data_IF_412415354595
#
_entry.id   IF_412415354595
#
_cell.length_a   1.000
_cell.length_b   1.000
_cell.length_c   1.000
_cell.angle_alpha   90.00
_cell.angle_beta   90.00
_cell.angle_gamma   90.00
#
_symmetry.space_group_name_H-M   'P 1'
#
loop_
_entity.id
_entity.type
_entity.pdbx_description
1 polymer ?
#
# COMPACT_ATOMS: atom_id res chain seq x y z
N UNK A 1 0.13 12.70 27.83
CA UNK A 1 -0.46 13.67 28.30
C UNK A 1 -2.04 13.42 28.62
N UNK A 2 -3.04 12.48 28.00
CA UNK A 2 -4.52 12.83 28.52
C UNK A 2 -4.99 11.69 29.51
N UNK A 3 -3.82 10.44 29.86
CA UNK A 3 -4.04 10.31 30.92
C UNK A 3 -2.94 10.75 32.51
N UNK A 4 -2.16 11.40 32.23
CA UNK A 4 -2.02 12.09 33.55
C UNK A 4 -2.06 13.69 33.19
N UNK A 5 -2.91 14.18 32.71
CA UNK A 5 -3.71 15.04 32.92
C UNK A 5 -2.64 16.78 32.69
N UNK A 6 -1.12 15.81 32.16
CA UNK A 6 -0.31 17.12 31.58
C UNK A 6 -0.38 18.22 30.37
N UNK A 7 -0.43 19.02 30.33
CA UNK A 7 0.22 20.12 28.75
C UNK A 7 1.25 19.33 28.15
N UNK A 8 0.83 18.74 26.58
CA UNK A 8 1.53 18.03 26.22
C UNK A 8 2.82 18.73 25.80
N UNK A 9 2.88 19.99 25.38
CA UNK A 9 3.70 20.92 25.52
C UNK A 9 4.78 20.86 26.28
N UNK A 10 4.50 21.18 27.59
CA UNK A 10 5.08 20.86 28.81
C UNK A 10 5.81 19.73 28.75
N UNK A 11 5.29 18.44 29.14
CA UNK A 11 5.62 17.56 29.04
C UNK A 11 6.76 16.56 28.12
N UNK A 12 6.72 17.10 26.92
CA UNK A 12 8.05 16.84 25.97
C UNK A 12 9.19 17.95 26.13
N UNK A 13 8.76 19.24 26.53
CA UNK A 13 10.29 19.97 27.41
C UNK A 13 10.63 19.42 28.67
N UNK A 14 9.85 18.92 29.14
CA UNK A 14 10.59 17.88 30.62
C UNK A 14 11.30 16.90 30.22
N UNK A 15 10.58 15.99 29.39
CA UNK A 15 11.77 14.72 28.69
C UNK A 15 12.51 14.95 27.69
N UNK A 16 12.73 15.78 26.79
CA UNK A 16 14.06 16.62 26.56
C UNK A 16 15.04 16.78 27.35
N UNK A 17 14.89 17.83 28.62
CA UNK A 17 15.72 18.20 29.52
C UNK A 17 16.39 17.09 30.42
N UNK A 18 14.95 16.05 30.66
CA UNK A 18 15.64 14.72 31.11
C UNK A 18 16.24 13.98 29.94
N UNK A 19 16.39 13.52 28.66
CA UNK A 19 17.29 12.88 28.30
C UNK A 19 18.57 13.23 28.04
N UNK A 20 18.72 14.90 27.74
CA UNK A 20 19.57 15.83 27.31
C UNK A 20 20.66 15.87 28.65
N UNK A 21 20.01 15.24 29.65
CA UNK A 21 20.71 15.42 31.10
C UNK A 21 21.24 14.04 31.27
N UNK A 22 20.63 13.11 31.13
CA UNK A 22 21.62 11.54 30.81
C UNK A 22 22.19 11.69 29.68
N UNK A 23 22.20 12.07 28.96
CA UNK A 23 22.95 11.94 28.04
C UNK A 23 24.59 12.33 28.09
N UNK A 24 24.28 13.98 28.82
CA UNK A 24 25.68 14.50 29.45
C UNK A 24 26.54 13.55 30.63
N UNK A 25 25.38 12.55 31.30
CA UNK A 25 26.12 12.37 32.38
C UNK A 25 26.32 11.14 31.87
N UNK A 26 26.29 9.98 30.45
CA UNK A 26 26.89 9.37 29.69
C UNK A 26 28.09 9.39 28.91
N UNK A 27 28.82 11.10 28.82
CA UNK A 27 29.87 11.60 28.54
C UNK A 27 29.36 12.33 27.02
N UNK A 28 28.29 11.82 26.22
CA UNK A 28 28.31 12.29 25.07
C UNK A 28 28.37 14.14 24.59
N UNK A 29 29.68 13.89 23.76
CA UNK A 29 29.62 15.79 23.54
C UNK A 29 29.52 16.17 22.08
N UNK A 30 27.73 15.86 22.19
CA UNK A 30 27.44 17.18 21.43
C UNK A 30 27.63 18.33 21.46
N UNK A 31 27.05 19.51 20.36
CA UNK A 31 26.84 20.68 20.70
C UNK A 31 25.56 21.02 20.89
N UNK A 32 25.09 21.01 21.97
CA UNK A 32 23.96 21.04 22.90
C UNK A 32 23.01 22.42 22.81
N UNK A 33 24.23 22.86 21.85
CA UNK A 33 23.47 24.72 21.16
C UNK A 33 22.35 24.58 20.10
N UNK A 34 22.92 23.62 19.66
CA UNK A 34 22.34 23.22 18.20
C UNK A 34 20.85 22.12 18.30
N UNK A 35 20.66 21.64 19.56
CA UNK A 35 19.37 20.85 19.80
C UNK A 35 18.08 21.58 19.37
N UNK A 36 17.33 21.02 18.46
CA UNK A 36 16.03 21.09 17.34
C UNK A 36 15.27 20.24 18.06
N UNK A 37 14.14 21.24 18.41
CA UNK A 37 12.40 19.93 18.52
C UNK A 37 11.54 19.94 17.13
N UNK A 38 11.66 18.89 16.46
CA UNK A 38 10.46 18.87 15.43
C UNK A 38 9.45 19.39 15.81
N UNK A 39 8.96 19.33 17.21
CA UNK A 39 7.24 19.97 17.69
C UNK A 39 7.08 21.81 17.85
N UNK A 40 8.47 21.79 18.10
CA UNK A 40 8.31 23.50 17.80
C UNK A 40 7.82 24.03 16.60
N UNK A 41 7.42 25.39 16.49
CA UNK A 41 6.75 26.18 15.68
C UNK A 41 7.77 26.84 14.47
N UNK A 42 8.83 27.15 14.90
CA UNK A 42 10.25 27.12 14.54
C UNK A 42 10.76 26.37 13.38
N UNK A 43 10.76 25.00 13.71
CA UNK A 43 11.08 23.90 13.07
C UNK A 43 9.98 24.12 11.97
N UNK A 44 8.41 23.18 12.48
CA UNK A 44 7.19 22.45 11.88
C UNK A 44 6.95 23.71 10.26
N UNK A 45 7.26 24.76 10.88
CA UNK A 45 6.87 25.89 10.01
C UNK A 45 7.46 25.74 8.42
N UNK A 46 8.50 24.88 8.48
CA UNK A 46 9.35 24.82 6.83
C UNK A 46 8.44 23.22 6.65
N UNK A 47 8.11 22.76 7.54
CA UNK A 47 7.35 21.35 6.92
C UNK A 47 5.81 22.09 6.51
N UNK A 48 5.55 22.64 6.84
CA UNK A 48 3.69 23.35 6.59
C UNK A 48 4.10 24.14 5.27
N UNK A 49 5.40 24.91 5.31
CA UNK A 49 5.94 25.24 3.68
C UNK A 49 6.23 24.51 2.32
N UNK A 50 6.94 23.84 2.85
CA UNK A 50 7.26 22.41 1.74
C UNK A 50 6.02 22.26 1.65
N UNK A 51 5.16 21.52 2.35
CA UNK A 51 3.20 20.51 2.23
C UNK A 51 2.79 21.77 1.07
N UNK A 52 3.09 23.32 1.42
CA UNK A 52 1.99 23.87 0.56
C UNK A 52 2.79 24.32 -0.55
N UNK A 53 4.14 24.37 -1.02
CA UNK A 53 4.35 24.15 -2.25
C UNK A 53 3.88 22.90 -2.90
N UNK A 54 3.90 21.81 -2.60
CA UNK A 54 3.61 20.68 -3.10
C UNK A 54 1.93 20.74 -3.25
N UNK A 55 1.18 21.14 -2.45
CA UNK A 55 -0.26 21.94 -2.83
C UNK A 55 -0.62 22.16 -3.98
N UNK A 56 0.74 23.75 -3.42
CA UNK A 56 0.39 24.34 -5.15
C UNK A 56 0.90 24.34 -6.43
N UNK A 57 1.64 23.17 -6.39
CA UNK A 57 1.72 22.62 -7.51
C UNK A 57 1.17 21.04 -7.91
N UNK A 58 0.44 21.10 -7.39
CA UNK A 58 -0.69 19.59 -7.33
C UNK A 58 -0.37 18.28 -7.14
N UNK A 59 0.94 18.08 -6.23
CA UNK A 59 1.36 16.86 -5.73
C UNK A 59 0.77 16.29 -4.64
N UNK A 60 0.37 17.49 -4.10
CA UNK A 60 -0.74 17.22 -2.90
C UNK A 60 -2.21 17.33 -3.03
N UNK A 61 -2.95 16.34 -2.81
CA UNK A 61 -4.25 16.04 -3.44
C UNK A 61 -5.51 15.41 -2.32
N UNK A 62 -6.57 15.78 -2.11
CA UNK A 62 -7.47 14.26 -1.52
C UNK A 62 -7.98 13.84 -2.84
N UNK A 63 -7.85 12.42 -2.53
CA UNK A 63 -8.17 11.03 -3.10
C UNK A 63 -8.72 10.04 -1.82
N UNK A 64 -9.91 9.69 -2.62
CA UNK A 64 -11.00 8.58 -1.99
C UNK A 64 -9.98 7.16 -2.22
N UNK A 65 -9.50 6.59 -1.11
CA UNK A 65 -9.08 5.60 -1.11
C UNK A 65 -9.28 4.38 0.28
N UNK A 66 -9.17 3.12 0.09
CA UNK A 66 -9.37 2.43 1.15
C UNK A 66 -8.25 2.54 2.36
N UNK A 67 -8.57 2.78 3.70
CA UNK A 67 -7.63 2.62 4.38
C UNK A 67 -8.14 1.69 5.61
N UNK A 68 -6.81 1.41 6.38
CA UNK A 68 -7.05 0.74 7.82
C UNK A 68 -8.11 1.53 9.04
N UNK A 69 -9.09 1.09 8.72
CA UNK A 69 -9.89 2.12 10.09
C UNK A 69 -10.29 1.07 11.20
N UNK A 70 -9.92 2.07 12.93
CA UNK A 70 -10.07 0.79 13.55
C UNK A 70 -11.36 2.46 14.24
N UNK A 71 -12.51 1.76 14.82
CA UNK A 71 -13.43 2.23 14.90
C UNK A 71 -13.30 2.68 16.78
N UNK A 72 -13.07 1.63 17.32
CA UNK A 72 -12.48 1.65 19.12
C UNK A 72 -11.32 3.19 18.94
N UNK A 73 -10.70 3.16 17.92
CA UNK A 73 -9.61 4.20 18.14
C UNK A 73 -9.93 5.28 17.99
N UNK A 74 -10.98 5.51 16.66
CA UNK A 74 -11.69 6.68 15.65
C UNK A 74 -10.56 7.37 14.95
N UNK A 75 -9.74 6.52 14.60
CA UNK A 75 -8.48 6.07 13.85
C UNK A 75 -8.55 5.92 12.79
N UNK A 76 -7.33 6.29 11.58
CA UNK A 76 -6.87 5.24 10.55
C UNK A 76 -5.60 4.95 11.07
N UNK A 77 -5.40 3.52 10.58
CA UNK A 77 -3.90 3.20 11.32
C UNK A 77 -2.93 2.48 10.15
N UNK A 78 -1.70 2.74 10.12
CA UNK A 78 -1.25 2.32 9.04
C UNK A 78 -0.86 1.03 8.97
N UNK A 79 -0.38 0.21 7.87
CA UNK A 79 -0.50 -1.26 7.62
C UNK A 79 0.46 -1.67 8.91
N UNK A 80 1.81 -1.42 9.61
CA UNK A 80 2.60 -1.56 10.80
C UNK A 80 1.82 -1.79 11.57
N UNK A 81 0.96 -0.87 12.10
CA UNK A 81 0.21 -1.02 12.89
C UNK A 81 -1.33 -1.77 13.20
N UNK A 82 -0.96 -2.58 12.12
CA UNK A 82 -2.26 -3.75 12.21
C UNK A 82 -1.92 -4.78 11.96
N UNK A 83 -2.29 -5.81 12.85
CA UNK A 83 -1.22 -7.30 13.25
C UNK A 83 -2.56 -8.33 13.47
N UNK A 84 -2.52 -9.11 12.79
CA UNK A 84 -3.79 -10.05 12.56
C UNK A 84 -5.33 -9.62 12.45
N UNK A 85 -5.14 -8.50 10.82
CA UNK A 85 -6.58 -7.95 11.31
C UNK A 85 -6.93 -6.88 12.39
N UNK A 86 -6.56 -6.75 13.86
CA UNK A 86 -6.36 -5.84 14.80
C UNK A 86 -5.34 -4.43 15.17
N UNK A 87 -5.90 -3.47 15.48
CA UNK A 87 -4.51 -3.12 16.09
C UNK A 87 -3.68 -3.28 16.94
N UNK A 88 -2.29 -2.78 16.77
CA UNK A 88 -1.32 -3.33 17.75
C UNK A 88 -1.06 -2.82 19.40
N UNK A 89 -1.74 -1.39 19.05
CA UNK A 89 -2.65 -0.41 20.36
C UNK A 89 -3.80 -1.24 20.92
N UNK A 90 -4.16 -2.11 21.67
CA UNK A 90 -5.48 -2.18 22.01
C UNK A 90 -6.28 -3.67 21.33
N UNK A 91 -5.35 -3.91 20.23
CA UNK A 91 -6.09 -5.67 19.99
C UNK A 91 -7.01 -5.64 19.21
N UNK A 92 -8.09 -4.04 19.47
CA UNK A 92 -9.33 -3.89 18.38
C UNK A 92 -9.30 -4.31 16.90
N UNK A 93 -10.67 -4.42 16.52
CA UNK A 93 -10.81 -5.05 15.33
C UNK A 93 -10.18 -4.10 14.05
N UNK A 94 -9.54 -4.18 13.16
CA UNK A 94 -9.33 -3.32 12.07
C UNK A 94 -10.29 -3.52 10.83
N UNK A 95 -11.28 -2.63 10.20
CA UNK A 95 -11.61 -2.97 8.87
C UNK A 95 -11.32 -2.28 7.77
N UNK A 96 -11.46 -2.44 6.01
CA UNK A 96 -11.10 -1.50 5.15
C UNK A 96 -11.97 -0.73 5.24
N UNK A 97 -11.80 0.41 5.05
CA UNK A 97 -13.13 1.52 4.56
C UNK A 97 -12.23 2.44 3.81
N UNK A 98 -13.09 3.04 2.60
CA UNK A 98 -13.00 3.99 1.63
C UNK A 98 -13.00 5.45 2.56
N UNK A 99 -11.93 6.10 2.44
CA UNK A 99 -12.36 7.57 2.94
C UNK A 99 -11.14 8.50 2.23
N UNK A 100 -11.66 9.46 2.31
CA UNK A 100 -11.22 10.49 1.43
C UNK A 100 -9.67 11.27 2.40
N UNK A 101 -8.62 10.71 1.55
CA UNK A 101 -6.95 10.96 2.13
C UNK A 101 -6.51 11.97 1.75
N UNK A 102 -5.60 13.17 2.74
CA UNK A 102 -4.64 14.07 2.03
C UNK A 102 -3.55 13.62 1.42
N UNK A 103 -3.44 12.91 0.08
CA UNK A 103 -2.28 12.48 -0.40
C UNK A 103 -1.19 13.26 -1.00
N UNK A 104 -0.05 12.64 -0.73
CA UNK A 104 1.34 13.17 -1.62
C UNK A 104 1.57 11.90 -2.46
N UNK A 105 1.96 12.51 -3.92
CA UNK A 105 1.73 12.02 -5.07
C UNK A 105 3.37 11.59 -5.25
N UNK A 106 4.02 10.89 -4.33
CA UNK A 106 5.78 10.21 -4.60
C UNK A 106 5.95 9.59 -5.96
N UNK A 107 4.62 9.21 -6.95
CA UNK A 107 5.08 8.43 -8.03
C UNK A 107 5.48 9.26 -9.02
N UNK A 108 4.91 10.41 -8.95
CA UNK A 108 5.29 11.37 -9.77
C UNK A 108 6.73 11.96 -9.81
N UNK A 109 7.43 11.74 -9.48
CA UNK A 109 9.27 11.64 -8.85
C UNK A 109 9.87 10.81 -9.26
N UNK A 110 9.29 9.42 -9.67
CA UNK A 110 9.97 8.24 -9.82
C UNK A 110 10.84 8.28 -11.02
N UNK A 111 10.87 8.68 -12.20
CA UNK A 111 11.71 9.14 -13.36
C UNK A 111 12.78 9.78 -12.82
N UNK A 112 12.71 11.07 -12.65
CA UNK A 112 13.57 12.14 -11.62
C UNK A 112 14.71 11.46 -10.93
N UNK A 113 13.98 10.38 -10.17
CA UNK A 113 14.67 10.18 -9.20
C UNK A 113 15.76 9.00 -9.39
N UNK A 114 15.13 8.42 -10.54
CA UNK A 114 15.77 7.88 -11.08
C UNK A 114 17.46 8.10 -12.20
N UNK A 115 16.78 8.91 -12.85
CA UNK A 115 17.53 9.67 -13.89
C UNK A 115 19.12 10.67 -12.89
N UNK A 116 18.42 11.02 -11.67
CA UNK A 116 19.15 11.52 -10.82
C UNK A 116 20.48 10.36 -10.35
N UNK A 117 20.27 9.70 -9.85
CA UNK A 117 21.03 8.32 -9.53
C UNK A 117 22.52 8.58 -10.63
N UNK A 118 22.58 8.61 -12.17
CA UNK A 118 23.53 8.81 -12.51
C UNK A 118 24.27 9.96 -12.86
N UNK A 119 23.51 10.86 -12.17
CA UNK A 119 24.62 12.08 -11.47
C UNK A 119 25.43 12.49 -10.39
N UNK A 120 25.15 11.50 -9.44
CA UNK A 120 25.87 11.37 -7.90
C UNK A 120 26.71 10.64 -8.11
N UNK A 121 27.85 10.85 -6.92
CA UNK A 121 29.00 10.11 -7.19
C UNK A 121 28.60 9.12 -5.38
N UNK A 122 27.58 8.45 -5.63
CA UNK A 122 27.36 7.46 -4.66
C UNK A 122 28.29 6.00 -5.28
N UNK A 123 28.41 5.19 -3.82
CA UNK A 123 28.44 3.29 -4.24
C UNK A 123 27.32 2.95 -5.25
N UNK A 124 27.69 2.22 -5.88
CA UNK A 124 26.93 1.18 -7.29
C UNK A 124 25.83 0.96 -6.64
N UNK A 125 26.16 0.08 -5.39
CA UNK A 125 25.20 -1.07 -4.30
C UNK A 125 24.56 0.00 -3.93
N UNK A 126 24.36 1.01 -3.50
CA UNK A 126 23.30 2.02 -2.80
C UNK A 126 22.58 2.41 -4.24
N UNK A 127 23.29 2.97 -5.32
CA UNK A 127 22.51 3.81 -6.23
C UNK A 127 21.32 1.92 -6.63
N UNK A 128 21.90 0.97 -6.36
CA UNK A 128 21.43 -0.38 -6.98
C UNK A 128 19.98 -0.53 -6.13
N UNK A 129 20.33 -0.25 -5.16
CA UNK A 129 19.31 -0.65 -3.73
C UNK A 129 17.86 0.72 -4.09
N UNK A 130 18.60 1.72 -4.36
CA UNK A 130 17.78 2.65 -5.10
C UNK A 130 16.47 2.46 -5.82
N UNK A 131 17.17 1.98 -7.34
CA UNK A 131 16.46 1.58 -8.14
C UNK A 131 15.41 0.76 -8.30
N UNK A 132 16.10 -0.90 -7.42
CA UNK A 132 15.25 -1.69 -6.63
C UNK A 132 13.86 -0.83 -5.91
N UNK A 133 14.08 -0.23 -5.18
CA UNK A 133 12.96 0.40 -4.12
C UNK A 133 12.32 1.32 -5.26
N UNK A 134 12.31 1.75 -5.68
CA UNK A 134 11.73 2.80 -7.22
C UNK A 134 10.78 1.45 -8.11
N UNK A 135 11.71 0.62 -8.53
CA UNK A 135 11.30 -0.87 -9.01
C UNK A 135 10.42 -0.18 -10.55
N UNK A 136 11.12 0.62 -11.36
CA UNK A 136 10.31 0.70 -12.27
C UNK A 136 10.42 -0.58 -13.08
N UNK A 137 9.27 -0.89 -13.89
CA UNK A 137 8.86 -2.45 -14.59
C UNK A 137 8.37 -1.62 -16.09
N UNK A 138 8.92 -2.18 -17.30
CA UNK A 138 7.86 -2.52 -18.13
C UNK A 138 7.50 -3.39 -18.85
N UNK A 139 6.16 -3.32 -18.76
CA UNK A 139 5.46 -4.74 -19.63
C UNK A 139 4.26 -4.11 -20.57
N UNK A 140 3.73 -4.94 -21.33
CA UNK A 140 2.34 -4.75 -22.04
C UNK A 140 1.22 -5.01 -20.83
N UNK A 141 0.09 -4.09 -21.43
CA UNK A 141 -1.02 -4.74 -21.30
C UNK A 141 -2.15 -4.95 -22.28
N UNK A 142 -2.61 -6.36 -21.32
CA UNK A 142 -3.00 -7.39 -22.70
C UNK A 142 -4.53 -7.52 -22.09
N UNK A 143 -5.69 -7.05 -23.15
CA UNK A 143 -7.04 -7.20 -23.25
C UNK A 143 -7.60 -8.67 -23.42
N UNK A 144 -8.21 -9.00 -22.43
CA UNK A 144 -8.97 -10.81 -22.21
C UNK A 144 -10.55 -10.77 -22.28
N UNK A 145 -11.06 -11.11 -23.63
CA UNK A 145 -12.56 -11.29 -23.30
C UNK A 145 -13.62 -12.49 -22.37
N UNK A 146 -14.48 -12.54 -22.09
CA UNK A 146 -14.75 -12.82 -20.55
C UNK A 146 -16.13 -13.87 -21.42
N UNK A 147 -16.25 -15.18 -22.02
CA UNK A 147 -17.00 -15.87 -22.78
C UNK A 147 -18.70 -15.20 -22.20
N UNK A 148 -19.71 -14.80 -22.81
CA UNK A 148 -20.55 -14.69 -23.08
C UNK A 148 -20.67 -12.69 -22.67
N UNK A 149 -19.73 -12.32 -22.87
CA UNK A 149 -19.51 -10.77 -22.84
C UNK A 149 -19.17 -10.26 -21.15
N UNK A 150 -17.96 -8.81 -21.88
CA UNK A 150 -17.21 -8.17 -20.70
C UNK A 150 -16.01 -8.39 -21.57
N UNK A 151 -14.93 -7.69 -20.67
CA UNK A 151 -13.99 -7.63 -21.28
C UNK A 151 -12.86 -7.30 -19.99
N UNK A 152 -11.15 -7.67 -19.93
CA UNK A 152 -10.96 -7.13 -18.94
C UNK A 152 -9.23 -7.10 -19.22
N UNK A 153 -8.36 -5.81 -18.64
CA UNK A 153 -6.84 -5.82 -18.56
C UNK A 153 -6.14 -6.09 -17.95
N UNK A 154 -5.16 -6.85 -18.51
CA UNK A 154 -3.94 -7.45 -17.14
C UNK A 154 -2.59 -6.95 -17.57
N UNK A 155 -2.03 -6.84 -16.79
CA UNK A 155 -0.53 -5.74 -17.37
C UNK A 155 0.68 -7.12 -16.71
N UNK A 156 1.02 -7.32 -17.60
CA UNK A 156 2.10 -8.66 -17.79
C UNK A 156 3.96 -8.00 -18.30
N UNK A 157 4.86 -8.36 -17.61
CA UNK A 157 6.15 -7.90 -18.16
C UNK A 157 7.07 -9.30 -18.87
N UNK A 158 6.45 -10.27 -18.79
CA UNK A 158 6.55 -11.40 -19.77
C UNK A 158 5.60 -11.92 -20.42
N UNK A 159 5.64 -11.30 -21.68
CA UNK A 159 4.36 -11.30 -22.78
C UNK A 159 4.03 -12.60 -23.62
N UNK A 160 5.43 -13.35 -23.37
CA UNK A 160 6.11 -14.50 -23.98
C UNK A 160 4.82 -15.68 -23.42
N UNK A 161 4.63 -15.55 -22.12
CA UNK A 161 4.41 -16.62 -21.41
C UNK A 161 2.86 -16.82 -21.91
N UNK A 162 2.16 -15.41 -22.82
CA UNK A 162 0.44 -15.73 -22.77
C UNK A 162 0.02 -16.94 -23.44
N UNK A 163 0.63 -17.84 -24.20
CA UNK A 163 0.75 -18.53 -25.41
C UNK A 163 0.22 -20.02 -24.31
N UNK A 164 1.10 -19.83 -22.86
CA UNK A 164 1.29 -21.28 -21.77
C UNK A 164 0.21 -21.12 -20.79
N UNK A 165 -0.88 -20.18 -21.18
CA UNK A 165 -2.07 -20.03 -19.96
C UNK A 165 -2.90 -20.58 -20.03
N UNK A 166 -3.25 -20.94 -18.68
CA UNK A 166 -3.91 -22.09 -18.33
C UNK A 166 -5.40 -22.30 -17.58
N UNK A 167 -5.41 -20.54 -16.97
CA UNK A 167 -5.90 -20.24 -16.09
C UNK A 167 -6.00 -18.54 -15.81
N UNK A 168 -7.03 -17.87 -15.46
CA UNK A 168 -6.88 -16.44 -14.84
C UNK A 168 -6.99 -16.10 -13.55
N UNK A 169 -6.25 -15.12 -12.70
CA UNK A 169 -6.49 -15.26 -11.40
C UNK A 169 -7.17 -13.70 -11.35
N UNK A 170 -8.09 -13.55 -11.03
CA UNK A 170 -8.54 -11.67 -10.38
C UNK A 170 -8.69 -11.68 -8.87
N UNK A 171 -8.44 -10.58 -9.01
CA UNK A 171 -8.45 -9.83 -7.53
C UNK A 171 -9.41 -10.10 -6.72
N UNK A 172 -10.13 -10.46 -5.74
CA UNK A 172 -11.19 -10.59 -5.20
C UNK A 172 -11.89 -9.72 -4.91
N UNK A 173 -11.20 -8.71 -4.22
CA UNK A 173 -11.72 -7.28 -4.37
C UNK A 173 -12.17 -6.57 -5.19
N UNK A 174 -11.46 -6.96 -6.33
CA UNK A 174 -11.72 -6.18 -7.37
C UNK A 174 -13.15 -5.85 -8.32
N UNK A 175 -13.83 -5.01 -8.70
CA UNK A 175 -15.00 -4.36 -8.99
C UNK A 175 -15.40 -5.21 -9.85
N UNK A 176 -14.01 -5.71 -10.95
CA UNK A 176 -14.76 -7.20 -11.92
C UNK A 176 -15.46 -8.30 -11.29
N UNK A 177 -14.84 -8.49 -10.45
CA UNK A 177 -15.35 -9.84 -9.93
C UNK A 177 -16.56 -9.31 -9.32
N UNK A 178 -17.16 -7.99 -9.01
CA UNK A 178 -18.34 -7.58 -8.42
C UNK A 178 -19.36 -7.24 -9.63
N UNK A 179 -19.24 -7.71 -10.63
CA UNK A 179 -19.98 -7.41 -12.07
C UNK A 179 -20.02 -8.96 -12.22
N UNK A 180 -19.18 -9.71 -12.45
CA UNK A 180 -19.39 -11.22 -12.42
C UNK A 180 -19.97 -11.83 -11.72
N UNK A 181 -20.34 -11.43 -10.34
CA UNK A 181 -21.17 -12.01 -9.66
C UNK A 181 -22.38 -12.63 -10.06
N UNK A 182 -23.32 -12.12 -10.73
CA UNK A 182 -24.39 -12.94 -11.37
C UNK A 182 -24.71 -13.77 -12.16
N UNK A 183 -23.53 -14.10 -12.51
CA UNK A 183 -22.64 -15.08 -13.72
C UNK A 183 -22.33 -16.01 -12.97
N UNK A 184 -21.82 -16.24 -11.62
CA UNK A 184 -20.95 -17.28 -11.18
C UNK A 184 -22.08 -17.88 -10.56
N UNK A 185 -21.84 -19.28 -10.78
CA UNK A 185 -22.65 -20.68 -10.18
C UNK A 185 -22.42 -20.95 -8.97
N UNK A 186 -20.81 -21.11 -8.20
CA UNK A 186 -20.99 -20.86 -6.56
C UNK A 186 -20.75 -19.74 -6.15
N UNK A 187 -21.55 -18.64 -5.81
CA UNK A 187 -21.77 -17.11 -5.49
C UNK A 187 -21.43 -17.65 -4.20
N UNK A 188 -22.16 -18.57 -3.43
CA UNK A 188 -22.07 -18.38 -1.63
C UNK A 188 -20.71 -18.78 -1.03
N UNK A 189 -20.07 -20.03 -2.42
CA UNK A 189 -18.41 -19.64 -1.77
C UNK A 189 -17.89 -19.09 -2.18
N UNK A 190 -17.83 -18.21 -3.42
CA UNK A 190 -17.26 -16.96 -3.82
C UNK A 190 -16.94 -15.86 -2.75
N UNK A 191 -18.14 -15.71 -2.31
CA UNK A 191 -18.66 -14.64 -1.30
C UNK A 191 -18.24 -14.74 -0.44
N UNK A 192 -18.03 -16.01 0.47
CA UNK A 192 -17.16 -16.74 1.83
C UNK A 192 -15.59 -16.27 1.46
N UNK A 193 -15.23 -16.55 0.69
CA UNK A 193 -13.62 -16.35 0.18
C UNK A 193 -12.95 -15.26 0.10
N UNK A 194 -14.31 -14.19 -0.30
CA UNK A 194 -13.96 -12.56 -0.51
C UNK A 194 -13.65 -12.48 0.87
N UNK A 195 -14.86 -12.16 1.72
CA UNK A 195 -14.68 -12.09 2.99
C UNK A 195 -13.88 -12.60 3.76
N UNK A 196 -13.27 -13.70 3.81
CA UNK A 196 -11.81 -14.38 4.31
C UNK A 196 -10.77 -13.13 3.80
N UNK A 197 -10.39 -13.62 2.70
CA UNK A 197 -9.32 -12.84 2.12
C UNK A 197 -9.80 -11.25 2.33
N UNK A 198 -10.28 -10.23 2.49
CA UNK A 198 -10.69 -8.68 2.64
C UNK A 198 -10.22 -8.26 4.23
N UNK A 199 -10.10 -9.64 4.76
CA UNK A 199 -10.03 -9.53 6.58
C UNK A 199 -8.21 -9.57 6.42
N UNK A 200 -7.38 -10.06 5.56
CA UNK A 200 -5.80 -10.40 5.57
C UNK A 200 -5.84 -8.88 5.34
N UNK A 201 -4.41 -8.56 5.83
CA UNK A 201 -3.57 -7.25 4.93
C UNK A 201 -3.07 -7.56 3.66
N UNK A 202 -2.93 -6.69 2.87
CA UNK A 202 -1.84 -6.96 1.78
C UNK A 202 -0.85 -7.36 1.86
N UNK A 203 0.30 -7.06 2.93
CA UNK A 203 1.47 -7.80 3.29
C UNK A 203 1.32 -9.55 3.45
N UNK A 204 -0.03 -9.68 4.30
CA UNK A 204 -0.16 -10.73 4.86
C UNK A 204 -0.79 -11.82 3.41
N UNK A 205 -1.38 -11.27 2.10
CA UNK A 205 -2.10 -11.54 0.99
C UNK A 205 -0.38 -11.98 0.21
N UNK A 206 0.36 -11.09 0.16
CA UNK A 206 1.91 -11.27 -0.94
C UNK A 206 3.32 -11.79 -0.27
N UNK A 207 3.02 -11.61 0.86
CA UNK A 207 4.24 -12.64 1.43
C UNK A 207 4.19 -14.22 1.00
N UNK A 208 5.24 -14.30 0.52
CA UNK A 208 5.73 -15.46 -0.35
C UNK A 208 6.14 -17.19 0.53
N UNK A 209 5.99 -16.69 1.69
CA UNK A 209 6.07 -17.38 2.56
C UNK A 209 4.95 -18.38 2.88
N UNK A 210 3.94 -17.52 2.71
CA UNK A 210 2.22 -18.19 2.85
C UNK A 210 2.06 -18.81 2.13
N UNK A 211 0.97 -20.19 2.05
CA UNK A 211 0.05 -21.19 1.63
C UNK A 211 -0.57 -19.80 0.34
N UNK A 212 -0.74 -19.81 -0.96
CA UNK A 212 -1.77 -19.09 -1.78
C UNK A 212 -2.74 -20.07 -1.84
N UNK A 213 -4.11 -19.09 -1.41
CA UNK A 213 -5.47 -19.75 -1.74
C UNK A 213 -5.97 -19.18 -3.59
N UNK A 214 -6.89 -19.63 -3.73
CA UNK A 214 -7.79 -19.32 -5.11
C UNK A 214 -9.25 -20.51 -4.67
N UNK A 215 -10.42 -19.58 -5.46
CA UNK A 215 -11.73 -19.95 -5.42
C UNK A 215 -11.75 -19.86 -7.27
N UNK A 216 -12.42 -21.11 -7.55
CA UNK A 216 -12.61 -21.00 -9.23
C UNK A 216 -14.16 -19.88 -8.75
N UNK A 217 -14.46 -19.15 -10.20
CA UNK A 217 -15.87 -18.66 -10.52
C UNK A 217 -16.31 -19.44 -11.24
N UNK A 218 -17.15 -20.69 -10.95
CA UNK A 218 -17.80 -21.33 -11.84
C UNK A 218 -18.42 -20.88 -12.64
N UNK A 219 -18.70 -20.95 -14.05
CA UNK A 219 -19.57 -20.74 -15.65
C UNK A 219 -18.83 -19.28 -15.67
N UNK A 220 -17.72 -18.99 -15.04
CA UNK A 220 -16.77 -17.98 -15.75
C UNK A 220 -15.80 -18.11 -16.58
N UNK A 221 -15.32 -18.21 -17.80
CA UNK A 221 -13.91 -18.29 -18.49
C UNK A 221 -13.70 -17.06 -19.64
N UNK A 222 -12.47 -17.24 -19.79
CA UNK A 222 -11.71 -16.06 -20.71
C UNK A 222 -11.14 -16.50 -21.50
N UNK A 223 -11.07 -15.64 -22.51
CA UNK A 223 -10.66 -16.13 -24.21
C UNK A 223 -8.97 -15.79 -24.12
N UNK A 224 -8.05 -16.66 -23.93
CA UNK A 224 -6.80 -15.85 -24.28
C UNK A 224 -6.65 -15.80 -25.61
N UNK A 225 -6.49 -14.34 -26.05
CA UNK A 225 -6.61 -13.13 -27.34
C UNK A 225 -5.09 -14.13 -28.44
N UNK A 226 -4.03 -14.91 -27.92
CA UNK A 226 -3.32 -15.07 -28.77
C UNK A 226 -3.56 -16.33 -30.00
N UNK A 227 -4.54 -17.12 -29.02
CA UNK A 227 -4.63 -18.26 -29.34
C UNK A 227 -6.10 -18.87 -29.43
N UNK A 228 -7.16 -18.36 -29.06
CA UNK A 228 -8.38 -18.08 -28.81
C UNK A 228 -9.10 -19.44 -27.69
N UNK A 229 -8.07 -19.82 -27.09
CA UNK A 229 -8.17 -20.92 -26.15
C UNK A 229 -9.72 -20.31 -25.30
N UNK A 230 -10.56 -21.24 -24.75
CA UNK A 230 -11.06 -20.77 -23.40
C UNK A 230 -10.11 -20.93 -21.72
N UNK A 231 -9.74 -20.10 -21.31
CA UNK A 231 -9.50 -20.51 -19.83
C UNK A 231 -10.18 -20.20 -18.79
N UNK A 232 -10.08 -21.09 -17.66
CA UNK A 232 -10.70 -21.11 -16.72
C UNK A 232 -10.42 -19.96 -15.58
N UNK A 233 -11.55 -19.14 -14.74
CA UNK A 233 -10.83 -18.01 -13.93
C UNK A 233 -11.25 -18.39 -12.83
N UNK A 234 -10.33 -17.43 -11.37
CA UNK A 234 -10.47 -17.96 -10.30
C UNK A 234 -10.16 -16.55 -9.95
N UNK A 235 -10.55 -16.41 -8.37
CA UNK A 235 -10.18 -15.44 -7.86
C UNK A 235 -9.02 -15.74 -6.94
N UNK A 236 -7.75 -14.84 -6.30
CA UNK A 236 -7.11 -15.41 -5.38
C UNK A 236 -6.31 -14.25 -4.30
N UNK A 237 -6.04 -14.65 -3.32
CA UNK A 237 -5.44 -14.05 -2.41
C UNK A 237 -4.51 -12.96 -2.29
N UNK A 238 -3.23 -13.63 -3.46
CA UNK A 238 -2.56 -12.91 -3.66
C UNK A 238 -2.59 -12.11 -4.91
N UNK A 239 -3.66 -11.93 -5.30
CA UNK A 239 -3.87 -11.08 -6.27
C UNK A 239 -4.31 -9.56 -5.83
N UNK A 240 -4.29 -7.88 -5.73
CA UNK A 240 -4.34 -7.43 -5.55
C UNK A 240 -5.32 -5.87 -6.38
N UNK A 241 -6.32 -5.75 -6.54
CA UNK A 241 -6.87 -4.99 -7.09
C UNK A 241 -6.49 -3.86 -8.01
N UNK A 242 -5.10 -3.29 -7.09
CA UNK A 242 -4.74 -1.81 -7.55
C UNK A 242 -3.41 -2.34 -8.24
N UNK A 243 -2.83 -3.44 -8.70
CA UNK A 243 -1.93 -4.17 -8.99
C UNK A 243 -2.19 -5.40 -10.67
N UNK A 244 -1.61 -5.55 -11.68
CA UNK A 244 -1.94 -5.81 -12.46
C UNK A 244 -2.77 -5.87 -13.47
#
# INVERSE_FOLDING_TARGET
>A
AVQTGNNPNGFTQENIKTFTNQLKELGFDYDWSKTIATSDPDFYHWTQWIFKQLYKDGYAKYVDMPVNWCEELGTVLSNDEVIDGKSERGGYPVIRKNMKQLCIDQAAFAERLLEGLNEIDWPESTKEMQRNWIGRSTGVEVQFEIVGGGKFSIFTTCIETIYGITFMVLAPDGDLVQELMPRIKNQDEVKAYIQETVSKSEMDRTELNKGKSGCRLEGIKAINPVNGREVEVFIGDFVLANYG
#
